data_IF_833334778384
#
_entry.id   IF_833334778384
#
_cell.length_a   1.000
_cell.length_b   1.000
_cell.length_c   1.000
_cell.angle_alpha   90.00
_cell.angle_beta   90.00
_cell.angle_gamma   90.00
#
_symmetry.space_group_name_H-M   'P 1'
#
loop_
_entity.id
_entity.type
_entity.pdbx_description
1 polymer ?
#
# COMPACT_ATOMS: atom_id res chain seq x y z
N UNK A 1 -20.72 -20.37 -4.16
CA UNK A 1 -19.57 -21.58 -3.79
C UNK A 1 -18.08 -20.76 -4.09
N UNK A 2 -17.93 -19.60 -3.99
CA UNK A 2 -16.44 -18.84 -4.16
C UNK A 2 -15.38 -18.72 -2.59
N UNK A 3 -15.87 -18.78 -2.14
CA UNK A 3 -15.18 -18.57 -0.97
C UNK A 3 -14.21 -19.30 -0.26
N UNK A 4 -14.99 -21.14 -0.58
CA UNK A 4 -14.18 -22.05 0.12
C UNK A 4 -12.37 -22.13 -0.81
N UNK A 5 -12.95 -22.29 -2.00
CA UNK A 5 -11.64 -22.52 -2.81
C UNK A 5 -10.45 -21.74 -2.71
N UNK A 6 -10.13 -20.78 -2.24
CA UNK A 6 -9.36 -19.77 -2.16
C UNK A 6 -8.55 -19.84 -1.22
N UNK A 7 -9.01 -20.47 -0.13
CA UNK A 7 -8.30 -20.80 1.72
C UNK A 7 -7.43 -21.83 1.44
N UNK A 8 -7.12 -22.41 -0.05
CA UNK A 8 -6.32 -23.98 -0.08
C UNK A 8 -5.46 -24.15 -0.26
N UNK A 9 -4.71 -22.72 -0.71
CA UNK A 9 -3.17 -23.47 -1.48
C UNK A 9 -2.00 -22.24 -0.84
N UNK A 10 -1.92 -21.72 0.40
CA UNK A 10 -1.07 -21.51 1.30
C UNK A 10 -0.94 -21.14 2.78
N UNK A 11 -0.29 -21.51 3.81
CA UNK A 11 -0.48 -21.26 5.36
C UNK A 11 -0.99 -19.70 5.51
N UNK A 12 -2.12 -19.56 5.68
CA UNK A 12 -2.51 -17.70 6.12
C UNK A 12 -2.65 -17.98 7.91
N UNK A 13 -1.88 -16.73 7.95
CA UNK A 13 -2.15 -16.43 9.50
C UNK A 13 -2.90 -15.17 9.83
N UNK A 14 -3.52 -14.84 11.12
CA UNK A 14 -4.73 -14.22 10.91
C UNK A 14 -3.95 -13.24 12.46
N UNK A 15 -4.37 -11.85 12.39
CA UNK A 15 -3.82 -11.34 13.70
C UNK A 15 -4.43 -10.28 14.04
N UNK A 16 -5.41 -9.08 15.06
CA UNK A 16 -6.21 -8.50 15.45
C UNK A 16 -5.53 -6.89 14.41
N UNK A 17 -6.26 -6.58 14.04
CA UNK A 17 -6.02 -5.05 13.32
C UNK A 17 -5.79 -4.00 14.65
N UNK A 18 -5.50 -2.63 14.31
CA UNK A 18 -5.71 -1.65 15.35
C UNK A 18 -6.65 -0.69 15.24
N UNK A 19 -6.70 0.46 15.61
CA UNK A 19 -7.56 1.63 15.23
C UNK A 19 -7.41 2.10 13.88
N UNK A 20 -6.36 2.03 13.41
CA UNK A 20 -5.74 2.96 12.11
C UNK A 20 -4.81 1.51 10.96
N UNK A 21 -4.58 1.80 10.22
CA UNK A 21 -3.62 0.79 9.02
C UNK A 21 -2.15 1.12 9.89
N UNK A 22 -2.10 2.03 10.00
CA UNK A 22 -0.09 1.93 10.57
C UNK A 22 -0.56 0.42 12.05
N UNK A 23 -1.35 0.99 12.60
CA UNK A 23 -1.03 -0.26 13.91
C UNK A 23 -1.82 -1.44 14.06
N UNK A 24 -2.35 -1.85 12.05
CA UNK A 24 -2.58 -3.07 11.73
C UNK A 24 -1.38 -3.86 11.26
N UNK A 25 -0.77 -2.77 10.61
CA UNK A 25 0.53 -3.42 10.10
C UNK A 25 1.41 -3.71 11.41
N UNK A 26 1.72 -2.64 12.15
CA UNK A 26 2.38 -3.24 13.24
C UNK A 26 2.06 -4.55 14.39
N UNK A 27 0.60 -4.56 14.12
CA UNK A 27 0.21 -5.83 14.57
C UNK A 27 0.61 -7.20 13.88
N UNK A 28 0.62 -6.90 12.60
CA UNK A 28 0.77 -7.70 11.43
C UNK A 28 2.38 -8.15 11.57
N UNK A 29 3.40 -7.40 11.55
CA UNK A 29 5.12 -7.37 11.95
C UNK A 29 4.87 -8.02 13.15
N UNK A 30 4.55 -7.69 14.13
CA UNK A 30 4.58 -8.09 15.92
C UNK A 30 4.61 -9.81 15.93
N UNK A 31 3.39 -10.00 15.16
CA UNK A 31 3.01 -11.51 14.98
C UNK A 31 3.99 -12.60 14.12
N UNK A 32 4.47 -11.66 12.54
CA UNK A 32 5.72 -12.45 12.31
C UNK A 32 6.61 -12.57 13.21
N UNK A 33 6.89 -11.58 14.03
CA UNK A 33 7.90 -11.30 14.84
C UNK A 33 8.22 -12.51 15.76
N UNK A 34 6.88 -12.65 16.52
CA UNK A 34 6.95 -13.42 17.16
C UNK A 34 7.15 -15.43 16.65
N UNK A 35 6.59 -15.44 15.00
CA UNK A 35 7.12 -16.54 14.69
C UNK A 35 8.05 -17.30 14.27
N UNK A 36 9.22 -16.30 14.94
CA UNK A 36 10.42 -16.22 14.61
C UNK A 36 10.84 -17.43 13.11
N UNK A 37 10.20 -17.08 12.04
CA UNK A 37 10.60 -17.35 11.00
C UNK A 37 11.50 -16.54 10.21
N UNK A 38 11.83 -17.29 9.19
CA UNK A 38 13.42 -16.32 8.11
C UNK A 38 12.51 -15.81 7.19
N UNK A 39 12.32 -14.62 7.18
CA UNK A 39 11.53 -13.48 6.05
C UNK A 39 12.71 -12.52 5.57
N UNK A 40 13.11 -12.74 4.66
CA UNK A 40 13.92 -11.52 4.18
C UNK A 40 13.22 -10.20 3.56
N UNK A 41 12.15 -10.16 3.08
CA UNK A 41 11.19 -9.57 2.69
C UNK A 41 9.80 -9.44 3.07
N UNK A 42 9.30 -8.37 3.08
CA UNK A 42 7.84 -8.06 3.61
C UNK A 42 7.04 -7.14 2.79
N UNK A 43 6.39 -7.91 1.77
CA UNK A 43 4.95 -7.24 1.00
C UNK A 43 3.97 -6.49 1.76
N UNK A 44 3.98 -5.71 2.36
CA UNK A 44 2.51 -4.72 2.79
C UNK A 44 1.50 -4.76 1.62
N UNK A 45 0.57 -5.54 1.69
CA UNK A 45 -0.90 -5.00 0.58
C UNK A 45 -1.87 -5.09 1.01
N UNK A 46 -2.82 -4.25 0.89
CA UNK A 46 -4.72 -4.27 0.34
C UNK A 46 -4.95 -4.93 -0.49
N UNK A 47 -4.50 -6.44 -0.13
CA UNK A 47 -5.06 -7.86 -1.06
C UNK A 47 -4.59 -8.13 -1.85
N UNK A 48 -3.64 -7.92 -2.96
CA UNK A 48 -2.56 -8.25 -3.77
C UNK A 48 -1.57 -7.31 -4.73
N UNK A 49 -0.82 -7.20 -5.02
CA UNK A 49 0.48 -7.11 -6.06
C UNK A 49 1.81 -6.22 -5.47
N UNK A 50 2.81 -5.93 -6.41
CA UNK A 50 4.14 -5.35 -5.61
C UNK A 50 4.18 -3.51 -5.64
N UNK A 51 5.29 -2.55 -4.74
CA UNK A 51 5.14 -1.11 -4.99
C UNK A 51 5.85 -0.79 -6.20
N UNK A 52 4.30 -0.07 -6.69
CA UNK A 52 4.07 0.77 -7.77
C UNK A 52 3.26 1.74 -7.72
N UNK A 53 3.80 2.74 -8.49
CA UNK A 53 3.38 3.83 -8.56
C UNK A 53 3.02 4.13 -10.44
N UNK A 54 1.83 5.04 -10.88
CA UNK A 54 1.61 5.55 -12.29
C UNK A 54 1.86 7.29 -12.25
N UNK A 55 2.35 7.22 -13.26
CA UNK A 55 2.54 8.86 -13.29
C UNK A 55 0.66 9.41 -13.59
N UNK A 56 0.97 10.82 -12.86
CA UNK A 56 -0.86 11.11 -12.69
C UNK A 56 -0.99 11.67 -14.59
N UNK A 57 -2.10 10.82 -14.71
CA UNK A 57 -2.91 11.67 -15.88
C UNK A 57 -3.85 12.66 -15.45
N UNK A 58 -4.28 12.81 -14.29
CA UNK A 58 -4.97 14.38 -14.38
C UNK A 58 -3.98 15.77 -14.17
N UNK A 59 -4.84 16.61 -14.02
CA UNK A 59 -4.36 17.94 -13.56
C UNK A 59 -4.95 18.10 -12.14
N UNK A 60 -3.41 18.25 -11.23
CA UNK A 60 -3.48 17.83 -10.00
C UNK A 60 -3.41 19.27 -8.90
N UNK A 61 -4.38 19.79 -8.48
CA UNK A 61 -4.02 20.65 -7.61
C UNK A 61 -3.74 20.98 -5.85
N UNK A 62 -2.95 21.64 -5.72
CA UNK A 62 -2.53 21.32 -3.73
C UNK A 62 -3.48 22.76 -3.41
N UNK A 63 -4.46 22.17 -2.46
CA UNK A 63 -5.23 22.74 -1.85
C UNK A 63 -5.00 23.05 -0.55
N UNK A 64 -4.69 23.89 0.34
CA UNK A 64 -4.77 24.23 1.52
C UNK A 64 -5.66 25.26 1.86
N UNK A 65 -6.39 25.28 3.20
CA UNK A 65 -7.42 25.96 3.97
C UNK A 65 -6.57 27.37 3.81
N UNK A 66 -7.65 28.55 3.67
CA UNK A 66 -6.94 30.06 3.30
C UNK A 66 -6.20 30.23 2.38
N UNK A 67 -5.56 29.60 1.17
CA UNK A 67 -4.78 29.98 0.44
C UNK A 67 -5.00 29.56 -0.94
N UNK A 68 -4.78 30.52 -1.94
CA UNK A 68 -4.96 29.95 -3.22
C UNK A 68 -4.58 28.32 -3.70
N UNK A 69 -5.56 28.13 -4.80
CA UNK A 69 -5.42 26.91 -4.98
C UNK A 69 -4.48 27.00 -6.17
N UNK A 70 -3.19 25.61 -5.97
CA UNK A 70 -2.13 25.84 -6.75
C UNK A 70 -1.71 24.50 -7.29
N UNK A 71 -2.00 25.28 -8.58
CA UNK A 71 -1.50 23.77 -9.29
C UNK A 71 -0.55 23.30 -9.84
N UNK A 72 0.04 21.87 -9.74
CA UNK A 72 1.56 20.93 -9.00
C UNK A 72 1.73 20.99 -11.16
N UNK A 73 2.77 20.53 -11.02
CA UNK A 73 3.59 20.03 -12.52
C UNK A 73 3.00 18.61 -12.38
N UNK A 74 2.26 17.92 -13.21
CA UNK A 74 1.97 16.66 -12.96
C UNK A 74 3.03 15.64 -13.88
N UNK A 75 3.86 16.36 -14.31
CA UNK A 75 5.18 15.30 -14.89
C UNK A 75 6.01 15.16 -13.69
N UNK A 76 5.60 15.59 -12.47
CA UNK A 76 6.56 15.07 -11.07
C UNK A 76 6.27 14.35 -10.49
N UNK A 77 4.62 14.40 -10.61
CA UNK A 77 3.57 14.04 -9.19
C UNK A 77 2.92 11.94 -9.80
N UNK A 78 3.15 10.89 -8.69
CA UNK A 78 3.08 9.77 -9.06
C UNK A 78 2.26 9.29 -8.26
N UNK A 79 1.29 8.36 -8.63
CA UNK A 79 0.26 7.71 -7.87
C UNK A 79 0.35 6.71 -7.23
N UNK A 80 1.10 6.67 -6.26
CA UNK A 80 1.22 5.36 -5.35
C UNK A 80 0.25 4.52 -5.18
N UNK A 81 0.73 3.11 -5.47
CA UNK A 81 -0.35 2.34 -5.34
C UNK A 81 0.11 1.17 -4.61
N UNK A 82 -0.31 0.08 -3.79
CA UNK A 82 -0.35 -0.98 -3.26
C UNK A 82 0.32 -2.34 -4.00
N UNK A 83 0.80 -3.18 -3.50
CA UNK A 83 1.76 -3.23 -1.87
C UNK A 83 2.68 -2.46 -1.81
N UNK A 84 3.56 -2.20 -0.85
CA UNK A 84 4.87 -2.06 -0.25
C UNK A 84 5.64 -2.63 -0.21
N UNK A 85 6.98 -2.94 -1.08
CA UNK A 85 8.04 -4.02 -0.54
C UNK A 85 9.41 -3.37 0.41
N UNK A 86 9.63 -4.37 1.14
CA UNK A 86 10.85 -3.60 1.99
C UNK A 86 11.64 -4.95 2.69
N UNK A 87 12.60 -4.71 3.22
CA UNK A 87 13.66 -5.39 3.65
C UNK A 87 13.30 -5.77 5.15
N UNK A 88 12.50 -6.91 5.58
CA UNK A 88 12.43 -6.85 6.33
C UNK A 88 12.78 -6.40 8.23
N UNK A 89 14.10 -6.15 8.13
CA UNK A 89 14.71 -5.31 8.81
C UNK A 89 14.13 -3.93 9.04
N UNK A 90 14.42 -3.23 7.70
CA UNK A 90 14.00 -1.75 7.60
C UNK A 90 13.00 -1.54 7.97
N UNK A 91 11.59 -2.50 7.79
CA UNK A 91 10.19 -2.50 8.06
C UNK A 91 10.07 -2.76 9.13
N UNK A 92 10.88 -3.27 10.12
CA UNK A 92 10.67 -4.05 11.66
C UNK A 92 11.15 -2.46 12.02
N UNK A 93 12.19 -1.84 11.74
CA UNK A 93 12.83 -0.56 12.61
C UNK A 93 12.00 0.84 12.48
N UNK A 94 11.29 0.66 11.09
CA UNK A 94 10.41 1.85 10.51
C UNK A 94 9.15 1.76 11.62
N UNK A 95 8.71 0.82 11.99
CA UNK A 95 7.42 0.41 12.94
C UNK A 95 7.60 0.69 14.21
N UNK A 96 8.89 0.96 14.55
CA UNK A 96 8.98 1.26 16.02
C UNK A 96 8.84 2.55 16.24
N UNK A 97 8.26 3.52 15.31
CA UNK A 97 8.17 5.18 15.55
C UNK A 97 7.07 4.95 16.68
N UNK A 98 6.96 6.52 16.61
CA UNK A 98 5.30 6.64 16.63
C UNK A 98 4.79 6.55 15.86
N UNK A 99 3.18 6.66 15.57
CA UNK A 99 2.73 6.96 14.40
C UNK A 99 2.45 8.52 14.33
N UNK A 100 2.38 9.09 13.56
CA UNK A 100 2.52 10.53 12.76
C UNK A 100 1.10 10.33 11.84
N UNK A 101 0.19 12.06 11.68
CA UNK A 101 -0.82 12.06 11.15
C UNK A 101 -0.28 11.99 9.56
N UNK A 102 1.16 12.19 9.12
CA UNK A 102 1.25 11.80 7.57
C UNK A 102 1.64 10.72 7.21
N UNK A 103 1.37 9.92 7.81
CA UNK A 103 1.67 8.27 7.18
C UNK A 103 0.65 7.98 6.34
N UNK A 104 0.80 7.60 5.28
CA UNK A 104 -0.47 7.56 4.04
C UNK A 104 -0.33 6.45 3.57
N UNK A 105 1.09 5.49 3.57
CA UNK A 105 1.28 4.13 3.21
C UNK A 105 2.35 4.01 4.36
N UNK A 106 3.45 2.79 3.60
CA UNK A 106 4.12 1.92 4.52
C UNK A 106 5.95 3.02 4.44
N UNK A 107 5.34 3.19 2.65
CA UNK A 107 6.93 4.34 1.75
C UNK A 107 7.08 5.42 3.09
N UNK A 108 5.97 5.77 3.38
CA UNK A 108 6.15 6.95 4.03
C UNK A 108 6.54 6.85 5.37
N UNK A 109 6.45 5.59 6.38
CA UNK A 109 6.54 5.09 7.69
C UNK A 109 8.18 5.21 7.22
N UNK A 110 8.65 4.69 6.32
CA UNK A 110 10.09 4.01 6.22
C UNK A 110 10.68 5.37 5.63
N UNK A 111 10.53 6.47 4.92
CA UNK A 111 11.03 7.64 4.33
C UNK A 111 11.41 8.22 5.74
N UNK A 112 10.55 8.31 6.74
CA UNK A 112 10.64 9.48 7.67
C UNK A 112 12.44 8.96 8.64
N UNK A 113 12.41 7.51 8.30
CA UNK A 113 13.98 7.35 8.66
C UNK A 113 15.16 7.69 7.97
N UNK A 114 15.21 8.35 6.80
CA UNK A 114 16.04 8.78 6.14
C UNK A 114 15.99 7.43 5.22
N UNK A 115 15.43 6.36 4.87
CA UNK A 115 15.43 5.75 3.76
C UNK A 115 15.30 6.36 2.63
N UNK A 116 15.82 5.57 1.07
CA UNK A 116 15.14 6.23 0.17
C UNK A 116 14.26 5.15 -0.60
N UNK A 117 13.32 5.60 -1.19
CA UNK A 117 12.34 4.82 -1.89
C UNK A 117 12.39 4.78 -3.05
N UNK A 118 12.26 3.91 -4.16
CA UNK A 118 12.49 3.68 -4.95
C UNK A 118 11.38 3.07 -5.83
N UNK A 119 10.35 4.05 -6.75
CA UNK A 119 9.36 4.09 -7.24
C UNK A 119 9.74 2.75 -8.43
N UNK A 120 8.43 1.78 -8.46
CA UNK A 120 8.41 1.02 -10.11
C UNK A 120 7.36 1.39 -10.02
N UNK A 121 7.27 1.91 -12.21
CA UNK A 121 6.06 1.69 -12.73
C UNK A 121 4.91 1.01 -12.97
N UNK A 122 3.85 1.03 -12.27
CA UNK A 122 2.51 0.54 -12.14
C UNK A 122 1.70 0.47 -13.45
N UNK A 123 0.70 -0.41 -13.15
CA UNK A 123 -0.30 -0.86 -13.83
C UNK A 123 -1.82 0.31 -13.36
N UNK A 124 -2.14 1.06 -14.64
CA UNK A 124 -3.42 1.87 -14.17
C UNK A 124 -4.47 0.85 -14.15
N UNK A 125 -4.63 -0.11 -14.67
CA UNK A 125 -5.51 -1.10 -14.16
C UNK A 125 -5.56 -1.52 -12.89
N UNK A 126 -4.54 -1.61 -12.11
CA UNK A 126 -4.28 -1.62 -10.18
C UNK A 126 -5.44 -0.70 -9.62
N UNK A 127 -6.44 -0.70 -9.81
CA UNK A 127 -7.38 -0.08 -9.32
C UNK A 127 -7.43 -0.20 -7.61
N UNK A 128 -7.54 0.68 -7.03
CA UNK A 128 -8.25 0.20 -5.53
C UNK A 128 -9.34 0.39 -6.01
N UNK A 129 -10.05 -0.57 -5.16
CA UNK A 129 -11.70 -0.98 -5.29
C UNK A 129 -12.14 -0.25 -4.08
N UNK A 130 -12.90 1.54 -4.29
CA UNK A 130 -13.23 2.28 -3.07
C UNK A 130 -14.62 2.52 -3.20
N UNK A 131 -14.98 2.26 -4.53
CA UNK A 131 -16.14 3.02 -4.25
C UNK A 131 -17.29 1.88 -4.90
N UNK A 132 -18.20 1.19 -5.07
CA UNK A 132 -19.26 0.38 -5.73
C UNK A 132 -18.86 0.21 -7.39
N UNK A 133 -19.03 1.95 -8.03
CA UNK A 133 -18.33 1.89 -9.08
C UNK A 133 -17.23 1.15 -9.75
N UNK A 134 -16.03 0.69 -8.39
CA UNK A 134 -14.64 0.28 -9.18
C UNK A 134 -14.63 -1.02 -9.20
N UNK A 135 -15.97 -1.61 -8.78
CA UNK A 135 -16.19 -3.44 -9.55
C UNK A 135 -16.64 -3.52 -10.54
N UNK A 136 -17.18 -2.37 -10.98
CA UNK A 136 -17.55 -2.48 -12.89
C UNK A 136 -16.10 -2.59 -12.93
N UNK A 137 -15.77 -1.23 -13.25
CA UNK A 137 -14.40 -1.10 -13.18
C UNK A 137 -12.98 -2.39 -13.57
N UNK A 138 -13.32 -3.28 -12.60
CA UNK A 138 -12.66 -4.22 -12.11
C UNK A 138 -12.95 -5.30 -12.94
N UNK A 139 -14.70 -6.07 -12.73
CA UNK A 139 -14.76 -6.35 -14.16
C UNK A 139 -14.12 -6.20 -15.63
N UNK A 140 -14.53 -5.30 -15.92
CA UNK A 140 -14.59 -4.77 -17.38
C UNK A 140 -12.23 -5.32 -17.25
N UNK A 141 -12.34 -4.86 -16.23
CA UNK A 141 -10.31 -5.14 -16.69
C UNK A 141 -9.97 -7.00 -16.61
N UNK A 142 -10.49 -7.82 -16.01
CA UNK A 142 -10.75 -8.94 -15.82
C UNK A 142 -11.44 -9.67 -17.18
N UNK A 143 -12.34 -9.37 -17.54
CA UNK A 143 -13.24 -9.85 -18.87
C UNK A 143 -11.85 -9.54 -20.06
N UNK A 144 -11.06 -8.70 -20.08
CA UNK A 144 -10.11 -8.08 -21.06
C UNK A 144 -8.51 -8.98 -20.84
N UNK A 145 -8.51 -9.47 -19.89
CA UNK A 145 -7.23 -9.83 -19.76
C UNK A 145 -7.45 -11.38 -19.99
N UNK A 146 -8.43 -12.32 -20.37
CA UNK A 146 -8.72 -13.63 -20.38
C UNK A 146 -9.19 -13.74 -22.37
#
# INVERSE_FOLDING_TARGET
>A
MIYEEFLDLRPHHICLGGESRFQSVENGLRYLKALNLPIDYIAVHDAARPLVATPSTNSVRQVVPEKASKALNRNEIWLVQTPQVFATNVLYEAYQQREERYFTDDASVVEQLGYSIHILEGDYKNIKITFPEDLAIAQLYQARDN
#
